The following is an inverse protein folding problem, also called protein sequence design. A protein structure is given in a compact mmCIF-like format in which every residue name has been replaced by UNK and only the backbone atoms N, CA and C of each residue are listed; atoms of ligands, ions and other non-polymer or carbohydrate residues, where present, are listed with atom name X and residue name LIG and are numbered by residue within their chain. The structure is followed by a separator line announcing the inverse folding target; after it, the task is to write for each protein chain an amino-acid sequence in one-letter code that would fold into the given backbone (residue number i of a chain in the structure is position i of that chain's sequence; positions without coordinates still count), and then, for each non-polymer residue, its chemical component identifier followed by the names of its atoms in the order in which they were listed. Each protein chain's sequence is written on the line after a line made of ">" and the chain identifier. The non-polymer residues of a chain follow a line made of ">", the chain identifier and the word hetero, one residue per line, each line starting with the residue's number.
data_IF_437106701071
#
_entry.id   IF_437106701071
#
_cell.length_a   1.000
_cell.length_b   1.000
_cell.length_c   1.000
_cell.angle_alpha   90.00
_cell.angle_beta   90.00
_cell.angle_gamma   90.00
#
_symmetry.space_group_name_H-M   'P 1'
#
loop_
_entity.id
_entity.type
_entity.pdbx_description
1 polymer ?
#
# COMPACT_ATOMS: atom_id res chain seq x y z
N UNK A 1 -10.25 -57.69 30.80
CA UNK A 1 -10.26 -57.37 29.19
C UNK A 1 -11.32 -56.54 28.60
N UNK A 2 -11.03 -55.12 28.32
CA UNK A 2 -11.62 -54.90 26.65
C UNK A 2 -10.68 -53.37 27.15
N UNK A 3 -10.24 -53.10 26.34
CA UNK A 3 -9.57 -51.67 25.87
C UNK A 3 -10.04 -50.61 25.02
N UNK A 4 -10.77 -49.47 25.22
CA UNK A 4 -11.16 -48.60 24.91
C UNK A 4 -9.89 -47.75 23.06
N UNK A 5 -10.60 -48.01 22.21
CA UNK A 5 -10.07 -47.76 20.65
C UNK A 5 -9.52 -46.05 20.85
N UNK A 6 -8.36 -45.67 20.36
CA UNK A 6 -8.09 -44.36 19.98
C UNK A 6 -8.71 -44.28 18.91
N UNK A 7 -9.32 -42.90 18.91
CA UNK A 7 -10.11 -42.49 17.84
C UNK A 7 -8.87 -41.89 16.78
N UNK A 8 -8.44 -41.83 16.07
CA UNK A 8 -7.58 -41.24 15.04
C UNK A 8 -7.91 -40.38 14.16
N UNK A 9 -7.66 -38.82 14.43
CA UNK A 9 -7.96 -37.74 13.64
C UNK A 9 -7.56 -37.61 12.15
N UNK A 10 -8.54 -37.32 11.39
CA UNK A 10 -8.51 -37.30 10.15
C UNK A 10 -7.84 -36.41 9.45
N UNK A 11 -6.87 -36.34 8.69
CA UNK A 11 -5.79 -35.39 7.87
C UNK A 11 -6.56 -34.28 7.31
N UNK A 12 -6.40 -33.27 7.42
CA UNK A 12 -6.90 -32.26 6.54
C UNK A 12 -6.65 -32.16 5.09
N UNK A 13 -8.03 -32.14 4.24
CA UNK A 13 -8.43 -32.31 3.34
C UNK A 13 -7.45 -30.78 2.12
N UNK A 14 -6.61 -31.34 1.07
CA UNK A 14 -5.98 -30.67 0.68
C UNK A 14 -6.69 -29.43 -0.09
N UNK A 15 -6.72 -27.88 -0.12
CA UNK A 15 -7.38 -26.83 -0.63
C UNK A 15 -6.61 -26.91 -2.12
N UNK A 16 -8.17 -27.23 -3.22
CA UNK A 16 -7.28 -26.11 -4.42
C UNK A 16 -6.26 -24.97 -4.31
N UNK A 17 -5.41 -26.26 -5.33
CA UNK A 17 -3.53 -25.02 -5.68
C UNK A 17 -4.56 -24.17 -7.07
N UNK A 18 -4.83 -23.11 -6.24
CA UNK A 18 -4.60 -21.79 -7.06
C UNK A 18 -3.71 -21.58 -8.34
N UNK A 19 -3.40 -21.11 -9.35
CA UNK A 19 -2.36 -21.48 -10.21
C UNK A 19 -1.30 -19.72 -9.75
N UNK A 20 -0.68 -19.95 -10.22
CA UNK A 20 1.05 -18.16 -9.15
C UNK A 20 0.16 -17.84 -9.97
N UNK A 21 -0.10 -16.29 -10.04
CA UNK A 21 -0.36 -15.16 -10.41
C UNK A 21 0.79 -14.63 -11.21
N UNK A 22 0.33 -14.70 -12.64
CA UNK A 22 1.37 -14.66 -14.05
C UNK A 22 1.79 -12.95 -13.66
N UNK A 23 3.14 -12.91 -13.23
CA UNK A 23 3.97 -11.55 -13.09
C UNK A 23 4.22 -11.20 -14.28
N UNK A 24 3.93 -9.94 -15.08
CA UNK A 24 4.65 -8.90 -15.69
C UNK A 24 5.37 -8.05 -14.68
N UNK A 25 6.40 -8.07 -14.57
CA UNK A 25 7.56 -6.94 -14.35
C UNK A 25 7.06 -5.69 -14.61
N UNK A 26 7.31 -4.77 -14.01
CA UNK A 26 7.11 -3.40 -14.43
C UNK A 26 8.44 -3.23 -14.88
N UNK A 27 8.50 -2.68 -16.47
CA UNK A 27 9.52 -2.22 -17.04
C UNK A 27 10.45 -1.74 -15.96
N UNK A 28 11.87 -1.86 -16.04
CA UNK A 28 13.05 -0.86 -15.93
C UNK A 28 13.17 -0.85 -14.33
N UNK A 29 14.04 -1.73 -13.59
CA UNK A 29 15.51 -1.06 -12.93
C UNK A 29 16.37 -1.92 -13.24
N UNK A 30 17.17 -1.63 -14.52
CA UNK A 30 18.02 -2.58 -14.24
C UNK A 30 19.33 -2.04 -13.67
N UNK A 31 20.02 -2.90 -12.83
CA UNK A 31 21.16 -2.05 -11.67
C UNK A 31 22.75 -2.06 -12.67
N UNK A 32 22.61 -1.09 -13.84
CA UNK A 32 23.65 -1.06 -14.52
C UNK A 32 24.88 -0.02 -13.31
N UNK A 33 25.83 0.06 -12.75
CA UNK A 33 26.71 0.89 -12.61
C UNK A 33 27.16 1.64 -13.72
N UNK A 34 26.61 2.86 -14.00
CA UNK A 34 27.02 3.64 -14.98
C UNK A 34 27.19 5.37 -13.94
N UNK A 35 27.34 6.41 -14.36
CA UNK A 35 27.53 7.72 -13.76
C UNK A 35 25.92 7.91 -13.37
N UNK A 36 25.37 8.03 -12.46
CA UNK A 36 24.21 7.85 -11.63
C UNK A 36 23.45 9.51 -12.66
N UNK A 37 22.55 9.31 -13.39
CA UNK A 37 21.73 10.00 -13.97
C UNK A 37 21.33 10.21 -13.14
N UNK A 38 20.84 11.61 -12.64
CA UNK A 38 20.16 12.51 -11.41
C UNK A 38 19.10 11.86 -12.04
N UNK A 39 17.88 10.95 -11.02
CA UNK A 39 16.89 10.34 -10.39
C UNK A 39 15.86 11.65 -10.50
N UNK A 40 14.98 11.84 -11.46
CA UNK A 40 13.76 12.75 -11.55
C UNK A 40 13.31 12.73 -9.81
N UNK A 41 13.18 13.32 -9.18
CA UNK A 41 12.73 13.42 -8.11
C UNK A 41 11.20 12.86 -7.66
N UNK A 42 10.49 13.46 -8.95
CA UNK A 42 9.04 13.51 -9.25
C UNK A 42 8.81 12.09 -9.94
N UNK A 43 9.38 10.88 -10.19
CA UNK A 43 9.41 9.34 -10.85
C UNK A 43 9.52 9.26 -9.57
N UNK A 44 10.96 9.26 -8.75
CA UNK A 44 10.56 8.37 -7.97
C UNK A 44 9.64 8.46 -6.41
N UNK A 45 9.05 9.78 -6.36
CA UNK A 45 7.84 9.96 -5.63
C UNK A 45 7.06 9.27 -5.37
N UNK A 46 6.92 9.35 -7.24
CA UNK A 46 5.61 8.56 -7.59
C UNK A 46 5.65 6.99 -7.50
N UNK A 47 6.79 6.60 -7.53
CA UNK A 47 7.16 4.95 -7.15
C UNK A 47 6.86 4.69 -5.65
N UNK A 48 7.85 5.53 -4.98
CA UNK A 48 7.49 5.49 -3.55
C UNK A 48 6.05 5.40 -3.30
N UNK A 49 4.90 6.46 -3.42
CA UNK A 49 3.63 6.40 -3.20
C UNK A 49 3.01 4.76 -3.54
N UNK A 50 3.24 4.48 -5.27
CA UNK A 50 2.28 3.57 -5.58
C UNK A 50 3.17 1.63 -4.53
N UNK A 51 4.54 1.85 -4.74
CA UNK A 51 4.96 0.88 -3.68
C UNK A 51 4.63 0.89 -2.18
N UNK A 52 4.52 1.74 -1.52
CA UNK A 52 3.61 1.96 0.20
C UNK A 52 2.52 1.41 -0.30
N UNK A 53 1.68 2.12 -1.21
CA UNK A 53 -0.05 1.63 -1.34
C UNK A 53 -0.31 -0.02 -1.40
N UNK A 54 0.87 -0.42 -2.46
CA UNK A 54 0.68 -1.69 -2.94
C UNK A 54 1.30 -2.47 -1.57
N UNK A 55 2.19 -2.31 -0.79
CA UNK A 55 3.10 -2.94 0.66
C UNK A 55 2.07 -3.18 1.76
N UNK A 56 1.34 -2.19 2.13
CA UNK A 56 0.38 -2.02 2.41
C UNK A 56 -0.95 -2.72 2.23
N UNK A 57 -1.78 -2.96 1.28
CA UNK A 57 -2.20 -3.78 0.60
C UNK A 57 -2.11 -5.24 0.68
N UNK A 58 -0.85 -5.61 0.34
CA UNK A 58 -0.41 -6.94 0.11
C UNK A 58 -0.22 -6.94 1.70
N UNK A 59 0.03 -6.39 2.96
CA UNK A 59 0.11 -6.65 4.07
C UNK A 59 -1.44 -6.77 4.79
N UNK A 60 -2.29 -6.06 4.52
CA UNK A 60 -3.30 -6.40 4.87
C UNK A 60 -4.07 -7.99 4.74
N UNK A 61 -3.73 -7.77 3.14
CA UNK A 61 -3.87 -9.34 2.77
C UNK A 61 -3.74 -10.45 3.30
N UNK A 62 -2.62 -10.42 4.23
CA UNK A 62 -1.83 -11.51 4.69
C UNK A 62 -2.09 -11.12 6.27
N UNK A 63 -2.35 -10.16 7.00
CA UNK A 63 -3.07 -10.14 7.82
C UNK A 63 -4.81 -10.78 8.14
N UNK A 64 -5.10 -10.55 6.99
CA UNK A 64 -6.87 -10.93 7.18
C UNK A 64 -6.55 -12.23 6.59
N UNK A 65 -6.03 -12.94 5.99
CA UNK A 65 -6.21 -14.14 5.59
C UNK A 65 -5.41 -15.31 7.15
N UNK A 66 -4.22 -14.59 7.70
CA UNK A 66 -3.91 -15.04 9.32
C UNK A 66 -5.33 -15.44 9.71
N UNK A 67 -5.53 -14.13 10.27
CA UNK A 67 -7.20 -13.89 10.99
C UNK A 67 -8.40 -14.86 10.86
N UNK A 68 -8.50 -14.79 9.82
CA UNK A 68 -9.53 -16.09 9.15
C UNK A 68 -8.85 -17.48 9.46
N UNK A 69 -8.22 -17.57 9.61
CA UNK A 69 -7.27 -19.22 9.55
C UNK A 69 -7.00 -19.08 11.22
N UNK A 70 -6.79 -17.80 11.91
CA UNK A 70 -6.71 -18.15 13.28
C UNK A 70 -8.56 -18.64 14.00
N UNK A 71 -9.27 -17.57 13.28
CA UNK A 71 -10.90 -17.95 13.56
C UNK A 71 -11.77 -19.03 13.37
N UNK A 72 -10.87 -19.32 12.16
CA UNK A 72 -11.06 -21.29 11.49
C UNK A 72 -10.84 -21.98 12.68
N UNK A 73 -9.77 -21.74 12.97
CA UNK A 73 -9.17 -23.03 14.54
C UNK A 73 -9.47 -22.86 15.42
N UNK A 74 -9.89 -21.66 15.87
CA UNK A 74 -10.24 -21.80 16.99
C UNK A 74 -12.27 -21.93 17.17
N UNK A 75 -13.29 -21.71 16.01
CA UNK A 75 -14.10 -22.13 16.07
C UNK A 75 -14.28 -23.82 15.21
N UNK A 76 -13.48 -24.65 14.87
CA UNK A 76 -13.31 -25.84 14.60
C UNK A 76 -12.82 -26.92 16.12
N UNK A 77 -12.17 -26.21 17.09
CA UNK A 77 -11.87 -26.43 18.43
C UNK A 77 -12.95 -26.00 19.53
N UNK A 78 -14.33 -25.46 19.57
CA UNK A 78 -15.13 -24.63 20.10
C UNK A 78 -14.11 -24.04 21.53
N UNK A 79 -13.25 -22.82 20.93
CA UNK A 79 -12.42 -21.98 21.84
C UNK A 79 -12.70 -20.56 21.37
N UNK A 80 -12.21 -19.68 22.09
CA UNK A 80 -12.02 -18.05 22.00
C UNK A 80 -10.79 -18.11 21.13
N UNK A 81 -10.15 -16.92 20.19
CA UNK A 81 -9.04 -17.00 19.82
C UNK A 81 -8.09 -17.02 21.03
N UNK A 82 -8.46 -16.82 22.59
CA UNK A 82 -7.22 -16.11 22.73
C UNK A 82 -7.27 -17.20 23.81
N UNK A 83 -8.18 -18.32 23.84
CA UNK A 83 -7.63 -19.57 24.70
C UNK A 83 -7.09 -20.43 23.06
N UNK A 84 -6.95 -20.11 22.36
CA UNK A 84 -6.64 -21.08 21.69
C UNK A 84 -5.40 -21.99 21.34
N UNK A 85 -4.92 -23.13 21.43
CA UNK A 85 -3.82 -23.39 21.49
C UNK A 85 -3.68 -24.46 20.31
N UNK A 86 -2.72 -24.20 19.40
CA UNK A 86 -2.84 -25.05 18.06
C UNK A 86 -1.20 -26.07 18.45
N UNK A 87 -1.29 -26.99 17.66
CA UNK A 87 0.03 -27.96 17.57
C UNK A 87 0.95 -26.88 16.61
N UNK A 88 2.18 -27.36 16.81
CA UNK A 88 3.48 -25.96 15.82
C UNK A 88 2.88 -26.25 14.53
N UNK A 89 2.76 -27.88 14.08
CA UNK A 89 2.10 -27.98 12.38
C UNK A 89 0.89 -26.87 11.93
N UNK A 90 0.08 -27.20 12.90
CA UNK A 90 -1.30 -26.10 12.59
C UNK A 90 -0.94 -24.15 12.46
N UNK A 91 -0.35 -24.37 13.44
CA UNK A 91 0.20 -23.04 13.95
C UNK A 91 1.24 -22.25 12.58
N UNK A 92 2.08 -23.24 12.25
CA UNK A 92 2.75 -23.02 11.03
C UNK A 92 1.89 -22.85 9.66
N UNK A 93 0.75 -23.61 9.89
CA UNK A 93 -0.05 -23.47 8.89
C UNK A 93 -1.17 -22.43 8.77
N UNK A 94 -1.09 -21.24 9.83
CA UNK A 94 -2.09 -20.16 10.11
C UNK A 94 -0.82 -19.06 9.19
N UNK A 95 0.25 -18.65 8.91
CA UNK A 95 0.90 -18.16 8.20
C UNK A 95 1.37 -18.54 6.63
N UNK A 96 1.78 -18.03 5.78
CA UNK A 96 1.87 -18.13 4.50
C UNK A 96 3.41 -17.49 4.47
N UNK A 97 3.96 -17.95 4.61
CA UNK A 97 5.19 -17.77 4.38
C UNK A 97 5.73 -17.24 3.08
N UNK A 98 5.74 -17.56 1.78
CA UNK A 98 5.99 -17.25 0.23
C UNK A 98 5.71 -15.95 0.12
N UNK A 99 4.08 -15.12 0.80
CA UNK A 99 3.58 -14.00 0.60
C UNK A 99 4.31 -13.43 1.77
N UNK A 100 4.87 -13.31 2.72
CA UNK A 100 5.55 -12.41 3.76
C UNK A 100 6.90 -12.43 3.40
N UNK A 101 7.71 -13.49 2.62
CA UNK A 101 8.70 -13.14 1.70
C UNK A 101 8.80 -12.55 1.04
N UNK A 102 7.58 -12.44 -0.44
CA UNK A 102 7.65 -11.56 -1.15
C UNK A 102 6.80 -10.35 -0.87
N UNK A 103 6.55 -10.07 0.21
CA UNK A 103 5.86 -8.76 1.15
C UNK A 103 7.67 -7.83 1.41
N UNK A 104 8.79 -8.92 1.81
CA UNK A 104 10.06 -8.62 2.10
C UNK A 104 10.42 -7.64 1.52
N UNK A 105 10.98 -8.36 0.39
CA UNK A 105 12.01 -8.52 -1.06
C UNK A 105 11.13 -8.08 -1.44
N UNK A 106 10.09 -8.23 -2.58
CA UNK A 106 9.30 -7.26 -3.68
C UNK A 106 9.39 -5.94 -3.19
N UNK A 107 8.67 -5.83 -2.15
CA UNK A 107 8.01 -4.28 -2.11
C UNK A 107 8.34 -3.59 -0.89
N UNK A 108 9.22 -4.24 0.48
CA UNK A 108 9.52 -3.08 1.41
C UNK A 108 11.18 -3.11 1.46
N UNK A 109 11.80 -3.97 0.69
CA UNK A 109 13.16 -3.76 0.53
C UNK A 109 13.30 -2.32 -0.44
N UNK A 110 12.70 -2.75 -1.42
CA UNK A 110 12.69 -1.28 -2.59
C UNK A 110 12.00 -0.11 -1.75
N UNK A 111 11.13 -0.51 -1.08
CA UNK A 111 10.37 0.57 -0.19
C UNK A 111 11.17 1.01 0.83
N UNK A 112 12.19 0.96 1.65
CA UNK A 112 13.06 1.60 2.32
C UNK A 112 14.00 1.77 1.65
N UNK A 113 14.84 1.67 0.62
CA UNK A 113 15.71 2.07 -0.59
C UNK A 113 15.13 3.81 -0.90
N UNK A 114 13.93 3.77 -1.44
CA UNK A 114 13.11 4.72 -2.22
C UNK A 114 13.06 5.57 -0.41
N UNK A 115 12.34 4.97 0.51
CA UNK A 115 12.20 6.32 1.16
C UNK A 115 13.58 6.72 2.39
N UNK A 116 14.55 6.33 2.11
CA UNK A 116 15.64 6.74 2.29
C UNK A 116 16.43 7.49 1.25
N UNK A 117 16.20 7.41 0.12
CA UNK A 117 16.44 8.03 -1.26
C UNK A 117 15.30 9.48 -0.80
N UNK A 118 14.36 9.81 -0.39
CA UNK A 118 13.57 10.93 -0.41
C UNK A 118 13.27 11.67 0.38
N UNK A 119 13.96 10.81 1.99
CA UNK A 119 13.63 11.23 3.38
C UNK A 119 15.21 11.35 4.15
N UNK A 120 15.83 10.65 3.75
CA UNK A 120 17.25 10.45 4.60
C UNK A 120 18.16 11.75 4.48
N UNK A 121 18.04 12.59 3.88
CA UNK A 121 18.78 13.98 4.28
C UNK A 121 17.91 14.93 4.76
N UNK A 122 16.46 15.03 5.05
CA UNK A 122 16.00 15.74 5.57
C UNK A 122 15.54 15.65 7.10
N UNK A 123 15.61 15.71 8.34
CA UNK A 123 15.36 16.45 9.19
C UNK A 123 13.63 15.48 10.09
N UNK A 124 13.03 16.50 9.91
CA UNK A 124 11.72 15.89 10.72
C UNK A 124 10.90 14.88 9.57
N UNK A 125 11.22 14.82 8.09
CA UNK A 125 11.12 13.78 7.24
C UNK A 125 11.57 12.47 7.48
N UNK A 126 12.30 12.40 8.26
CA UNK A 126 12.87 11.23 8.24
C UNK A 126 11.84 9.96 9.80
N UNK A 127 10.76 10.65 9.67
CA UNK A 127 9.92 9.89 10.28
C UNK A 127 9.10 8.43 9.49
N UNK A 128 8.48 9.04 7.89
CA UNK A 128 8.36 8.52 6.93
C UNK A 128 9.33 7.15 6.75
N UNK A 129 10.51 7.70 6.73
CA UNK A 129 11.47 6.49 6.47
C UNK A 129 11.95 5.77 7.95
N UNK A 130 11.54 6.08 8.99
CA UNK A 130 11.66 5.38 10.12
C UNK A 130 10.77 4.82 10.42
N UNK A 131 9.06 4.39 9.62
CA UNK A 131 8.18 3.96 9.60
C UNK A 131 8.45 3.28 8.61
N UNK A 132 8.74 3.36 7.46
CA UNK A 132 9.00 2.28 6.58
C UNK A 132 10.64 1.21 6.86
N UNK A 133 11.31 1.61 7.18
CA UNK A 133 12.20 0.69 8.20
C UNK A 133 11.93 -0.08 9.41
N UNK A 134 10.89 0.35 10.26
CA UNK A 134 10.37 -0.50 11.26
C UNK A 134 9.43 -1.38 10.73
N UNK A 135 8.38 -0.88 9.64
CA UNK A 135 7.61 -2.18 8.91
C UNK A 135 8.69 -3.34 8.42
N UNK A 136 9.97 -2.92 7.66
CA UNK A 136 10.95 -3.87 7.01
C UNK A 136 11.23 -4.73 7.68
N UNK A 137 11.53 -4.28 8.97
CA UNK A 137 12.50 -4.76 10.23
C UNK A 137 11.40 -5.79 11.00
N UNK A 138 9.99 -5.59 11.24
CA UNK A 138 8.93 -5.89 11.78
C UNK A 138 8.86 -7.39 11.04
N UNK A 139 8.05 -7.62 9.81
CA UNK A 139 8.59 -8.15 8.51
C UNK A 139 9.58 -9.31 8.58
N UNK A 140 10.52 -8.74 8.50
CA UNK A 140 12.21 -9.54 8.69
C UNK A 140 12.10 -10.25 9.49
N UNK A 141 11.96 -10.28 11.36
CA UNK A 141 11.84 -10.62 12.13
C UNK A 141 10.55 -11.39 12.36
N UNK A 142 9.38 -11.42 11.37
CA UNK A 142 8.69 -12.79 11.52
C UNK A 142 8.99 -13.39 10.24
N UNK A 143 9.27 -13.17 8.96
CA UNK A 143 9.74 -13.92 8.08
C UNK A 143 10.89 -15.13 8.79
N UNK A 144 11.77 -14.54 9.20
CA UNK A 144 13.28 -15.07 10.12
C UNK A 144 12.68 -16.25 11.33
N UNK A 145 12.09 -15.90 11.67
CA UNK A 145 11.36 -16.45 13.37
C UNK A 145 10.34 -17.99 12.72
N UNK A 146 9.33 -17.24 11.43
CA UNK A 146 8.42 -18.21 10.91
C UNK A 146 9.46 -19.97 9.94
N UNK A 147 10.53 -19.19 9.47
CA UNK A 147 11.22 -20.42 8.99
C UNK A 147 11.98 -21.00 10.04
N UNK A 148 12.41 -20.75 11.41
CA UNK A 148 13.06 -21.36 12.39
C UNK A 148 11.99 -22.29 13.04
N UNK A 149 10.87 -21.67 12.91
CA UNK A 149 9.25 -22.82 13.04
C UNK A 149 9.36 -24.10 12.36
N UNK A 150 9.22 -23.31 10.80
CA UNK A 150 9.00 -24.59 9.77
C UNK A 150 10.71 -25.72 9.98
N UNK A 151 11.87 -25.22 10.42
CA UNK A 151 12.84 -26.02 10.34
C UNK A 151 12.56 -26.72 11.78
N UNK A 152 12.08 -26.36 12.83
CA UNK A 152 11.80 -27.01 14.20
C UNK A 152 10.71 -28.10 13.57
N UNK A 153 9.73 -27.63 13.10
CA UNK A 153 8.26 -28.53 12.72
C UNK A 153 8.87 -30.26 12.59
N UNK A 154 10.14 -30.15 11.31
CA UNK A 154 10.75 -31.27 10.64
C UNK A 154 11.28 -31.95 11.90
N UNK A 155 11.97 -31.67 12.71
CA UNK A 155 13.31 -32.55 13.29
C UNK A 155 12.90 -32.91 14.79
N UNK A 156 11.04 -32.80 14.87
CA UNK A 156 11.04 -34.04 16.04
C UNK A 156 11.26 -33.32 17.65
N UNK A 157 11.70 -32.65 17.88
CA UNK A 157 12.56 -32.65 19.89
C UNK A 157 11.33 -31.95 20.56
N UNK A 158 10.72 -32.25 21.51
CA UNK A 158 9.41 -32.12 21.72
C UNK A 158 9.21 -31.04 23.09
N UNK A 159 10.82 -30.91 23.86
CA UNK A 159 10.90 -30.03 24.57
C UNK A 159 11.52 -28.75 24.49
N UNK A 160 12.45 -28.81 23.10
CA UNK A 160 12.69 -27.29 22.48
C UNK A 160 11.41 -26.38 22.01
N UNK A 161 10.47 -27.22 21.85
CA UNK A 161 9.38 -26.57 20.51
C UNK A 161 8.35 -25.99 21.88
N UNK A 162 8.35 -26.20 22.97
CA UNK A 162 7.34 -25.97 23.80
C UNK A 162 7.31 -24.09 24.55
N UNK A 163 8.40 -23.87 24.47
CA UNK A 163 9.53 -22.92 24.74
C UNK A 163 8.97 -21.90 24.09
N UNK A 164 9.29 -22.36 22.64
CA UNK A 164 9.35 -21.49 21.24
C UNK A 164 7.86 -21.19 20.94
N UNK A 165 6.93 -22.18 21.45
CA UNK A 165 5.26 -21.98 21.26
C UNK A 165 4.98 -21.10 21.92
N UNK A 166 5.40 -20.74 23.81
CA UNK A 166 4.41 -20.07 24.21
C UNK A 166 4.94 -18.99 23.78
N UNK A 167 6.03 -18.83 23.08
CA UNK A 167 6.57 -17.37 22.86
C UNK A 167 5.81 -16.75 21.33
N UNK A 168 5.74 -18.30 20.19
CA UNK A 168 5.11 -17.52 19.04
C UNK A 168 3.67 -17.30 19.10
N UNK A 169 2.59 -18.18 20.10
CA UNK A 169 1.42 -18.03 20.02
C UNK A 169 0.98 -16.47 20.43
N UNK A 170 1.75 -15.81 21.60
CA UNK A 170 1.36 -14.52 22.06
C UNK A 170 2.23 -13.57 21.00
N UNK A 171 3.15 -13.64 20.30
CA UNK A 171 4.58 -12.73 19.37
C UNK A 171 3.69 -12.55 18.16
N UNK A 172 3.28 -13.80 17.47
CA UNK A 172 2.94 -13.34 16.01
C UNK A 172 1.53 -12.30 16.21
N UNK A 173 0.83 -12.37 16.68
CA UNK A 173 -0.32 -11.69 16.88
C UNK A 173 0.62 -10.25 17.13
N UNK A 174 1.04 -10.14 18.41
CA UNK A 174 1.33 -8.56 18.91
C UNK A 174 2.51 -7.86 17.51
N UNK A 175 3.51 -8.71 16.93
CA UNK A 175 4.46 -8.24 15.68
C UNK A 175 3.50 -7.97 14.53
N UNK A 176 2.46 -8.79 14.24
CA UNK A 176 1.36 -8.22 13.37
C UNK A 176 0.26 -6.78 13.30
N UNK A 177 0.27 -6.91 14.76
CA UNK A 177 -0.58 -6.23 14.98
C UNK A 177 0.30 -4.48 14.71
N UNK A 178 2.11 -4.61 15.47
CA UNK A 178 2.82 -3.28 15.49
C UNK A 178 2.92 -3.06 13.82
N UNK A 179 3.12 -4.14 12.83
CA UNK A 179 3.13 -3.60 11.59
C UNK A 179 1.77 -2.95 11.17
N UNK A 180 0.76 -3.79 11.12
CA UNK A 180 -0.26 -3.10 10.96
C UNK A 180 -0.62 -0.98 11.17
N UNK A 181 -0.09 -1.10 12.76
CA UNK A 181 0.44 0.20 13.56
C UNK A 181 0.61 1.16 12.97
N UNK A 182 2.67 0.68 12.16
CA UNK A 182 3.30 1.10 11.40
C UNK A 182 2.73 2.20 9.89
N UNK A 183 2.55 0.25 9.43
CA UNK A 183 1.32 0.53 8.13
C UNK A 183 0.26 2.06 8.41
N UNK A 184 -0.53 2.04 9.79
CA UNK A 184 -1.40 3.33 10.21
C UNK A 184 -0.87 4.55 10.22
N UNK A 185 0.20 4.51 10.39
CA UNK A 185 1.41 5.87 11.58
C UNK A 185 1.51 6.28 9.86
N UNK A 186 2.62 5.33 8.80
CA UNK A 186 3.05 6.13 7.82
C UNK A 186 1.95 6.23 6.64
N UNK A 187 0.65 5.87 6.88
CA UNK A 187 -0.39 6.36 5.88
C UNK A 187 -0.87 7.57 6.05
N UNK A 188 -1.01 7.94 7.50
CA UNK A 188 -0.86 9.54 7.68
C UNK A 188 -0.43 9.96 7.50
N UNK A 189 1.39 9.99 7.44
CA UNK A 189 2.32 10.83 7.24
C UNK A 189 2.70 10.92 5.82
N UNK A 190 1.93 9.99 4.75
CA UNK A 190 1.84 10.25 3.28
C UNK A 190 0.84 10.90 3.32
N UNK A 191 -0.31 11.30 4.26
CA UNK A 191 -1.43 12.00 3.77
C UNK A 191 -1.30 13.51 3.77
N UNK A 192 0.01 13.72 4.97
CA UNK A 192 0.50 14.88 5.46
C UNK A 192 1.64 15.67 4.15
N UNK A 193 2.37 14.63 3.40
CA UNK A 193 2.98 14.86 2.68
C UNK A 193 2.59 15.02 1.18
N UNK A 194 1.21 14.10 1.02
CA UNK A 194 0.74 14.54 -0.54
C UNK A 194 0.43 15.64 -0.92
N UNK A 195 0.45 16.97 0.13
CA UNK A 195 -0.02 18.66 -0.51
C UNK A 195 1.32 18.66 -0.56
N UNK A 196 2.66 18.63 -0.11
CA UNK A 196 4.08 19.40 -0.58
C UNK A 196 4.12 18.41 -1.77
N UNK A 197 3.74 17.47 -2.34
CA UNK A 197 4.28 16.88 -4.04
C UNK A 197 3.05 17.36 -4.80
N UNK A 198 2.17 18.39 -4.64
CA UNK A 198 1.54 18.29 -5.23
C UNK A 198 1.90 19.47 -6.41
N UNK A 199 2.81 20.51 -5.95
CA UNK A 199 3.86 20.78 -7.35
C UNK A 199 4.98 20.09 -8.24
N UNK A 200 5.25 18.93 -7.59
CA UNK A 200 5.97 18.00 -8.99
C UNK A 200 5.19 17.37 -9.98
N UNK A 201 5.30 18.10 -11.07
CA UNK A 201 5.10 17.62 -12.74
C UNK A 201 4.61 15.90 -12.58
N UNK A 202 5.64 15.26 -12.52
CA UNK A 202 5.84 13.49 -13.06
C UNK A 202 4.61 13.31 -11.95
N UNK A 203 4.82 13.32 -10.80
CA UNK A 203 3.28 12.92 -9.55
C UNK A 203 1.99 13.43 -9.99
N UNK A 204 1.59 14.53 -10.41
CA UNK A 204 0.34 15.24 -11.14
C UNK A 204 0.16 14.29 -12.32
N UNK A 205 1.06 14.42 -12.98
CA UNK A 205 0.58 13.55 -14.10
C UNK A 205 0.09 12.04 -13.99
N UNK A 206 0.73 11.09 -13.05
CA UNK A 206 0.98 9.97 -12.60
C UNK A 206 -0.47 9.90 -11.57
N UNK A 207 -0.46 10.98 -11.04
CA UNK A 207 -1.92 10.77 -10.32
C UNK A 207 -3.48 10.75 -11.27
N UNK A 208 -2.74 11.46 -12.06
CA UNK A 208 -4.04 11.97 -13.20
C UNK A 208 -4.32 10.59 -14.25
N UNK A 209 -2.70 9.76 -14.47
CA UNK A 209 -2.97 8.55 -15.25
C UNK A 209 -3.52 7.13 -14.31
N UNK A 210 -2.87 7.23 -13.03
CA UNK A 210 -3.07 6.02 -12.37
C UNK A 210 -3.63 5.96 -11.37
N UNK A 211 -3.87 7.36 -10.75
CA UNK A 211 -4.57 7.90 -9.54
C UNK A 211 -5.60 7.41 -9.49
N UNK A 212 -6.68 6.15 -10.29
CA UNK A 212 -7.98 5.61 -10.11
C UNK A 212 -7.49 4.43 -9.57
N UNK A 213 -7.26 3.86 -10.24
CA UNK A 213 -6.24 2.28 -9.55
C UNK A 213 -5.67 2.26 -8.35
N UNK A 214 -4.88 3.33 -7.97
CA UNK A 214 -4.04 3.57 -6.55
C UNK A 214 -4.87 3.98 -5.43
N UNK A 215 -6.13 4.72 -5.76
CA UNK A 215 -6.70 5.48 -4.51
C UNK A 215 -7.99 4.55 -4.21
N UNK A 216 -8.45 3.47 -5.42
CA UNK A 216 -9.54 2.73 -5.10
C UNK A 216 -8.99 1.38 -3.86
N UNK A 217 -7.22 1.50 -4.07
CA UNK A 217 -6.44 0.46 -3.13
C UNK A 217 -6.42 0.95 -1.80
N UNK A 218 -5.82 2.22 -1.70
CA UNK A 218 -5.51 3.16 -0.38
C UNK A 218 -6.60 3.95 0.40
N UNK A 219 -7.53 4.08 -0.37
CA UNK A 219 -8.80 4.79 0.26
C UNK A 219 -10.26 4.59 0.21
N UNK A 220 -10.08 3.55 -0.84
CA UNK A 220 -11.69 3.32 -1.33
C UNK A 220 -12.57 3.88 -2.60
N UNK A 221 -11.62 4.52 -2.81
CA UNK A 221 -12.55 5.91 -3.80
C UNK A 221 -11.48 6.40 -5.05
N UNK A 222 -12.50 6.64 -6.21
CA UNK A 222 -11.34 7.04 -7.54
C UNK A 222 -10.04 8.24 -7.36
N UNK A 223 -9.66 8.60 -7.93
CA UNK A 223 -8.39 9.56 -8.29
C UNK A 223 -9.10 10.92 -7.38
N UNK A 224 -10.42 11.56 -7.11
CA UNK A 224 -10.98 12.46 -6.60
C UNK A 224 -10.39 12.01 -5.52
N UNK A 225 -10.13 11.19 -4.80
CA UNK A 225 -9.66 10.83 -2.99
C UNK A 225 -8.47 11.00 -2.99
N UNK A 226 -7.35 10.82 -4.00
CA UNK A 226 -6.03 11.41 -4.10
C UNK A 226 -6.12 13.17 -4.09
N UNK A 227 -7.28 13.45 -5.09
CA UNK A 227 -6.68 14.97 -5.57
C UNK A 227 -7.25 15.95 -4.25
N UNK A 228 -8.36 15.24 -3.31
CA UNK A 228 -8.67 15.81 -2.35
C UNK A 228 -7.86 15.69 -0.90
N UNK A 229 -6.46 14.96 -1.07
CA UNK A 229 -5.26 14.63 0.18
C UNK A 229 -4.82 15.34 -0.52
N UNK A 230 -3.98 16.06 -2.09
CA UNK A 230 -3.02 16.87 -2.78
C UNK A 230 -3.61 17.90 -2.61
N UNK A 231 -4.43 18.32 -2.72
CA UNK A 231 -5.29 20.02 -2.67
C UNK A 231 -6.35 19.77 -1.87
N UNK A 232 -6.17 20.14 -0.47
CA UNK A 232 -6.71 19.98 1.00
C UNK A 232 -7.60 21.79 1.14
N UNK A 233 -7.02 22.51 -0.29
CA UNK A 233 -7.68 23.56 -0.46
C UNK A 233 -8.24 23.54 -1.84
N UNK A 234 -8.91 23.49 -2.34
CA UNK A 234 -9.94 23.87 -3.82
C UNK A 234 -10.24 22.17 -4.11
N UNK A 235 -9.68 20.82 -3.36
CA UNK A 235 -9.71 19.68 -3.40
C UNK A 235 -10.12 19.41 -4.90
N UNK A 236 -10.48 18.70 -5.55
CA UNK A 236 -10.75 17.77 -6.83
C UNK A 236 -10.48 18.30 -7.80
N UNK A 237 -11.32 19.51 -7.75
CA UNK A 237 -11.29 20.92 -8.98
C UNK A 237 -9.61 21.28 -9.03
N UNK A 238 -8.84 21.67 -7.83
CA UNK A 238 -7.91 22.19 -8.23
C UNK A 238 -6.57 21.02 -8.74
N UNK A 239 -7.39 19.55 -8.60
CA UNK A 239 -6.53 18.81 -8.93
C UNK A 239 -6.76 18.50 -10.42
N UNK A 240 -7.62 18.53 -10.93
CA UNK A 240 -8.18 18.59 -12.12
C UNK A 240 -7.61 19.51 -13.37
N UNK A 241 -7.64 20.85 -12.56
CA UNK A 241 -6.89 22.03 -13.34
C UNK A 241 -5.45 21.47 -13.32
N UNK A 242 -4.66 21.58 -12.21
CA UNK A 242 -3.18 21.39 -12.68
C UNK A 242 -2.63 20.02 -13.23
N UNK A 243 -3.67 19.00 -13.01
CA UNK A 243 -3.15 18.05 -14.06
C UNK A 243 -3.21 18.43 -15.60
N UNK A 244 -4.70 19.20 -16.15
CA UNK A 244 -4.91 20.13 -17.35
C UNK A 244 -3.84 21.34 -17.62
N UNK A 245 -3.32 21.66 -16.80
CA UNK A 245 -2.05 22.64 -17.19
C UNK A 245 -0.87 22.04 -17.34
N UNK A 246 -0.73 21.15 -16.17
CA UNK A 246 1.07 20.01 -16.15
C UNK A 246 0.68 19.44 -18.06
N UNK A 247 -0.65 19.03 -18.11
CA UNK A 247 -0.18 18.46 -19.46
C UNK A 247 0.00 19.38 -20.74
N UNK A 248 -0.64 20.22 -21.13
CA UNK A 248 -0.75 21.70 -21.88
C UNK A 248 0.59 22.01 -22.13
N UNK A 249 1.35 23.18 -21.01
CA UNK A 249 2.39 23.30 -20.70
C UNK A 249 3.33 21.92 -21.42
N UNK A 250 3.37 20.63 -21.79
CA UNK A 250 4.32 19.75 -22.28
C UNK A 250 3.55 19.23 -23.56
N UNK A 251 2.68 20.12 -24.15
CA UNK A 251 2.37 19.83 -25.46
C UNK A 251 0.78 18.65 -25.79
N UNK A 252 1.06 17.94 -24.17
CA UNK A 252 -0.16 16.80 -24.60
C UNK A 252 -1.43 17.45 -24.31
N UNK A 253 -2.18 17.89 -25.52
CA UNK A 253 -3.44 18.53 -25.86
C UNK A 253 -4.09 17.88 -25.43
N UNK A 254 -4.52 16.51 -25.73
CA UNK A 254 -5.87 15.34 -25.29
C UNK A 254 -6.02 15.03 -24.29
N UNK A 255 -4.86 14.78 -23.28
CA UNK A 255 -4.87 14.71 -22.11
C UNK A 255 -5.42 16.02 -21.11
N UNK A 256 -5.11 16.88 -21.81
CA UNK A 256 -5.00 18.56 -21.06
C UNK A 256 -6.56 18.81 -21.01
N UNK A 257 -6.87 18.51 -22.27
CA UNK A 257 -8.56 18.70 -22.46
C UNK A 257 -9.10 17.70 -21.56
N UNK A 258 -9.11 16.64 -21.70
CA UNK A 258 -9.87 15.46 -20.70
C UNK A 258 -9.84 16.19 -19.04
N UNK A 259 -8.48 16.67 -19.04
CA UNK A 259 -8.50 16.71 -17.62
C UNK A 259 -9.41 17.96 -17.32
N UNK A 260 -9.13 19.06 -17.90
CA UNK A 260 -9.94 20.22 -18.16
C UNK A 260 -11.72 19.95 -17.81
N UNK A 261 -12.06 19.25 -18.67
CA UNK A 261 -13.82 18.43 -18.68
C UNK A 261 -13.72 18.15 -17.59
N UNK A 262 -13.26 16.94 -16.98
CA UNK A 262 -13.20 16.62 -15.90
C UNK A 262 -13.84 17.97 -14.42
N UNK A 263 -12.48 18.38 -14.68
CA UNK A 263 -12.57 19.83 -13.79
C UNK A 263 -14.26 20.75 -14.03
N UNK A 264 -14.51 20.67 -14.87
CA UNK A 264 -15.82 21.58 -15.57
C UNK A 264 -16.94 20.68 -14.47
N UNK A 265 -16.48 18.99 -14.92
CA UNK A 265 -17.66 18.11 -14.50
C UNK A 265 -17.76 18.90 -12.51
N UNK A 266 -16.41 18.54 -12.20
CA UNK A 266 -16.31 18.76 -10.95
C UNK A 266 -16.98 20.23 -10.04
N UNK A 267 -17.01 21.30 -10.96
CA UNK A 267 -17.26 22.23 -10.39
C UNK A 267 -18.66 22.46 -10.35
N UNK A 268 -19.37 22.31 -11.87
CA UNK A 268 -20.89 21.66 -11.76
C UNK A 268 -21.33 21.00 -10.68
N UNK A 269 -20.93 19.72 -10.44
CA UNK A 269 -21.60 18.94 -8.85
C UNK A 269 -20.91 20.11 -7.76
N UNK A 270 -20.34 20.79 -7.43
CA UNK A 270 -20.24 21.27 -6.69
C UNK A 270 -21.01 22.32 -6.46
N UNK A 271 -20.85 23.09 -7.25
CA UNK A 271 -22.11 24.33 -7.12
C UNK A 271 -23.48 24.37 -7.12
N UNK A 272 -23.53 22.66 -7.62
CA UNK A 272 -25.03 22.22 -7.40
C UNK A 272 -25.36 21.37 -5.75
N UNK A 273 -24.71 21.47 -5.43
CA UNK A 273 -24.46 20.55 -4.28
C UNK A 273 -24.33 21.27 -2.80
N UNK A 274 -23.95 22.37 -2.95
CA UNK A 274 -23.63 23.55 -1.68
C UNK A 274 -22.96 24.64 -2.30
N UNK A 275 -23.06 26.01 -1.45
CA UNK A 275 -22.00 27.44 -1.18
C UNK A 275 -20.92 26.96 -1.03
N UNK A 276 -20.02 27.39 -2.00
CA UNK A 276 -18.85 26.93 -2.53
C UNK A 276 -18.06 28.05 -1.42
N UNK A 277 -17.13 27.64 -0.84
CA UNK A 277 -16.04 28.69 -0.20
C UNK A 277 -14.76 29.03 -0.72
N UNK A 278 -14.48 29.95 -0.06
CA UNK A 278 -13.10 31.13 -0.92
C UNK A 278 -12.15 29.69 -1.76
N UNK A 279 -11.43 29.19 -1.39
CA UNK A 279 -10.89 28.34 -2.56
C UNK A 279 -11.38 27.61 -3.76
N UNK A 280 -12.86 27.30 -3.16
CA UNK A 280 -13.21 26.79 -4.34
C UNK A 280 -13.73 27.51 -5.57
N UNK A 281 -14.61 28.62 -4.93
CA UNK A 281 -14.61 29.89 -6.05
C UNK A 281 -13.69 30.04 -6.65
N UNK A 282 -12.08 29.89 -5.82
CA UNK A 282 -11.00 30.16 -6.86
C UNK A 282 -10.80 29.12 -7.86
N UNK A 283 -11.39 28.47 -7.65
CA UNK A 283 -10.51 26.50 -8.39
C UNK A 283 -11.46 26.74 -9.40
N UNK A 284 -12.86 27.13 -9.62
CA UNK A 284 -13.78 27.00 -10.37
C UNK A 284 -13.52 28.34 -11.08
N UNK A 285 -13.37 29.77 -10.64
CA UNK A 285 -12.50 30.65 -11.54
C UNK A 285 -10.91 29.98 -12.59
N UNK A 286 -10.51 29.60 -12.23
CA UNK A 286 -9.44 28.75 -12.56
C UNK A 286 -9.41 27.63 -13.17
N UNK A 287 -10.98 27.14 -13.63
CA UNK A 287 -11.23 26.13 -14.41
C UNK A 287 -11.74 27.51 -15.96
N UNK A 288 -12.24 28.14 -15.38
CA UNK A 288 -12.89 29.26 -16.89
C UNK A 288 -11.69 29.73 -17.81
N UNK A 289 -10.90 30.31 -16.41
CA UNK A 289 -9.57 31.14 -17.24
C UNK A 289 -8.85 29.96 -17.99
N UNK A 290 -8.72 28.57 -17.54
CA UNK A 290 -8.10 27.74 -17.98
C UNK A 290 -8.61 27.22 -19.43
N UNK A 291 -9.92 27.38 -19.44
CA UNK A 291 -10.80 26.74 -20.76
C UNK A 291 -10.60 28.12 -22.02
N UNK A 292 -10.89 28.74 -21.69
CA UNK A 292 -10.60 30.70 -22.76
C UNK A 292 -9.24 30.31 -22.77
N UNK A 293 -8.08 29.85 -22.58
CA UNK A 293 -6.64 30.03 -23.02
C UNK A 293 -6.41 28.82 -23.55
N UNK A 294 -7.02 27.62 -23.83
CA UNK A 294 -6.94 26.54 -24.04
C UNK A 294 -7.91 26.79 -25.55
N UNK A 295 -8.89 27.64 -25.33
CA UNK A 295 -9.79 27.58 -26.94
C UNK A 295 -8.92 28.59 -27.73
N UNK A 296 -8.47 29.52 -27.31
CA UNK A 296 -7.50 30.59 -28.54
C UNK A 296 -6.51 29.85 -28.87
N UNK A 297 -5.37 29.04 -28.16
CA UNK A 297 -4.63 28.39 -28.44
C UNK A 297 -4.77 27.73 -29.69
N UNK A 298 -5.67 26.97 -29.78
CA UNK A 298 -6.61 26.12 -30.63
C UNK A 298 -6.79 26.66 -32.30
N UNK A 299 -6.97 28.13 -31.91
CA UNK A 299 -7.53 29.00 -33.24
C UNK A 299 -5.90 29.28 -33.71
N UNK A 300 -4.96 29.67 -32.99
CA UNK A 300 -4.19 29.89 -33.58
C UNK A 300 -2.91 28.74 -34.23
N UNK A 301 -3.12 27.40 -34.21
CA UNK A 301 -2.83 26.08 -34.31
C UNK A 301 -3.07 25.65 -35.75
#
# INVERSE_FOLDING_TARGET
>A
MTDPAAGAGAPLGGAPSLPPPTFVPPSGIVASRGPRAAVDRGALLWDFIETFVASRRLFQGIHALYDQRVIAAASRRGVTREQLKLPPRDLFALFHLPRLEHLRDARLHPLRRMAFAVFGDEGDSGLMDAYCGHIFHEVSILSREHRSVGRFVRRHDPRRYQRLFEEVSGYYPERLRRVRRFFGLAMRRLEELLPTWSHERIVMRSAWLFGESLSRRAWGRGREALYERMYPRGGVIRGYVEAARSFDASGFGVPARQALVQAEQAATVLRESRTLMADERRAVADVAALRDLMATKTEVA
#
